data_IF_230135479489
#
_entry.id   IF_230135479489
#
_cell.length_a   1.000
_cell.length_b   1.000
_cell.length_c   1.000
_cell.angle_alpha   90.00
_cell.angle_beta   90.00
_cell.angle_gamma   90.00
#
_symmetry.space_group_name_H-M   'P 1'
#
loop_
_entity.id
_entity.type
_entity.pdbx_description
1 polymer ?
#
# COMPACT_ATOMS: atom_id res chain seq x y z
N UNK A 1 -1.67 -3.22 -15.33
CA UNK A 1 -2.10 -1.78 -15.14
C UNK A 1 -2.95 -1.48 -13.95
N UNK A 2 -4.08 -2.44 -13.58
CA UNK A 2 -4.84 -2.35 -12.96
C UNK A 2 -3.62 -2.08 -11.50
N UNK A 3 -4.65 -0.92 -10.63
CA UNK A 3 -3.68 -0.50 -9.09
C UNK A 3 -4.56 -1.25 -8.70
N UNK A 4 -5.93 -0.75 -7.99
CA UNK A 4 -6.90 -1.51 -6.93
C UNK A 4 -8.37 -1.88 -7.59
N UNK A 5 -9.05 -2.30 -6.92
CA UNK A 5 -10.42 -2.36 -6.93
C UNK A 5 -10.59 -3.29 -8.31
N UNK A 6 -9.78 -3.87 -8.78
CA UNK A 6 -10.34 -5.03 -10.48
C UNK A 6 -11.42 -5.90 -9.74
N UNK A 7 -12.09 -5.91 -10.41
CA UNK A 7 -13.34 -6.59 -10.62
C UNK A 7 -12.61 -7.99 -11.13
N UNK A 8 -12.88 -9.23 -10.37
CA UNK A 8 -12.81 -10.25 -11.11
C UNK A 8 -13.65 -10.99 -12.35
N UNK A 9 -12.81 -11.76 -13.40
CA UNK A 9 -13.77 -12.41 -14.40
C UNK A 9 -13.19 -13.46 -14.44
N UNK A 10 -13.86 -14.26 -15.06
CA UNK A 10 -13.83 -15.81 -15.43
C UNK A 10 -12.56 -16.15 -16.63
N UNK A 11 -13.28 -15.18 -17.74
CA UNK A 11 -12.42 -15.12 -18.88
C UNK A 11 -10.74 -14.49 -19.06
N UNK A 12 -10.56 -13.97 -17.46
CA UNK A 12 -9.49 -13.73 -17.41
C UNK A 12 -8.26 -14.52 -16.64
N UNK A 13 -7.54 -15.53 -17.22
CA UNK A 13 -6.53 -16.41 -16.72
C UNK A 13 -5.52 -16.33 -16.49
N UNK A 14 -4.80 -16.04 -15.57
CA UNK A 14 -3.35 -15.69 -15.28
C UNK A 14 -2.35 -16.15 -16.32
N UNK A 15 -1.06 -15.86 -16.41
CA UNK A 15 -0.53 -16.62 -17.53
C UNK A 15 0.76 -16.35 -17.03
N UNK A 16 1.98 -16.52 -17.44
CA UNK A 16 3.53 -16.64 -17.72
C UNK A 16 3.63 -14.68 -17.90
N UNK A 17 4.29 -14.15 -16.94
CA UNK A 17 4.32 -12.79 -16.94
C UNK A 17 3.23 -12.06 -16.69
N UNK A 18 2.44 -12.63 -16.05
CA UNK A 18 1.44 -11.31 -15.36
C UNK A 18 2.16 -10.93 -14.09
N UNK A 19 1.36 -9.74 -13.54
CA UNK A 19 1.60 -9.28 -12.20
C UNK A 19 -0.07 -9.45 -11.86
N UNK A 20 -0.29 -9.64 -10.53
CA UNK A 20 -1.91 -10.32 -9.59
C UNK A 20 -1.21 -9.55 -8.59
N UNK A 21 -1.87 -8.52 -8.06
CA UNK A 21 -2.51 -7.93 -6.55
C UNK A 21 -3.47 -8.70 -6.67
N UNK A 22 -3.45 -9.34 -4.44
CA UNK A 22 -4.78 -9.50 -4.20
C UNK A 22 -4.80 -8.43 -3.04
N UNK A 23 -6.12 -8.34 -2.72
CA UNK A 23 -6.52 -7.39 -1.87
C UNK A 23 -7.82 -7.40 -1.52
N UNK A 24 -7.51 -7.81 0.11
CA UNK A 24 -8.59 -8.46 0.88
C UNK A 24 -9.06 -7.39 1.95
N UNK A 25 -10.08 -7.30 2.80
CA UNK A 25 -10.42 -6.93 3.85
C UNK A 25 -11.55 -7.74 4.41
N UNK A 26 -11.76 -7.54 6.13
CA UNK A 26 -12.05 -8.77 6.64
C UNK A 26 -13.07 -8.16 7.53
N UNK A 27 -14.17 -7.79 7.96
CA UNK A 27 -14.96 -7.36 8.81
C UNK A 27 -15.39 -8.63 10.09
N UNK A 28 -15.14 -8.21 11.54
CA UNK A 28 -15.05 -9.47 12.15
C UNK A 28 -15.22 -8.96 13.71
N UNK A 29 -16.36 -9.35 14.25
CA UNK A 29 -16.55 -8.54 15.84
C UNK A 29 -16.85 -7.26 15.71
N UNK A 30 -17.27 -6.54 14.33
CA UNK A 30 -17.66 -4.94 14.94
C UNK A 30 -15.54 -4.19 14.34
N UNK A 31 -14.74 -4.83 14.03
CA UNK A 31 -13.96 -4.75 13.64
C UNK A 31 -13.59 -4.96 12.31
N UNK A 32 -12.46 -4.08 11.16
CA UNK A 32 -12.20 -4.11 10.27
C UNK A 32 -10.43 -4.29 10.24
N UNK A 33 -10.27 -5.32 9.32
CA UNK A 33 -8.67 -5.10 9.00
C UNK A 33 -8.33 -5.47 7.63
N UNK A 34 -7.36 -4.66 6.60
CA UNK A 34 -7.03 -4.73 5.35
C UNK A 34 -5.69 -5.27 5.26
N UNK A 35 -5.43 -5.86 3.95
CA UNK A 35 -4.29 -6.30 3.82
C UNK A 35 -4.06 -6.86 2.14
N UNK A 36 -2.77 -6.39 1.25
CA UNK A 36 -2.80 -6.85 0.36
C UNK A 36 -1.46 -7.34 -0.33
N UNK A 37 -1.14 -8.04 -1.43
CA UNK A 37 -0.21 -8.26 -1.60
C UNK A 37 -0.24 -8.71 -3.31
N UNK A 38 1.12 -8.16 -3.95
CA UNK A 38 1.43 -8.25 -5.49
C UNK A 38 2.42 -9.18 -5.20
N UNK A 39 1.80 -10.72 -6.48
CA UNK A 39 2.84 -11.28 -7.20
C UNK A 39 2.74 -12.08 -8.46
N UNK A 40 4.24 -11.99 -9.29
CA UNK A 40 3.72 -12.28 -10.74
C UNK A 40 4.21 -13.74 -10.85
N UNK A 41 3.61 -13.89 -12.19
CA UNK A 41 3.95 -15.76 -12.27
C UNK A 41 5.23 -15.54 -13.43
N UNK A 42 6.06 -16.25 -12.77
CA UNK A 42 7.47 -16.02 -13.91
C UNK A 42 7.87 -15.21 -14.03
N UNK A 43 8.70 -14.19 -13.49
CA UNK A 43 8.45 -12.69 -13.93
C UNK A 43 10.27 -12.67 -14.38
N UNK A 44 9.89 -11.64 -15.23
CA UNK A 44 11.17 -11.58 -15.28
C UNK A 44 12.49 -10.79 -14.47
N UNK A 45 13.96 -10.50 -14.63
CA UNK A 45 14.78 -9.81 -13.84
C UNK A 45 14.11 -8.26 -13.10
N UNK A 46 13.39 -7.42 -14.18
CA UNK A 46 12.97 -6.28 -13.96
C UNK A 46 11.70 -6.38 -13.02
N UNK A 47 10.87 -7.26 -13.29
CA UNK A 47 9.63 -7.31 -12.31
C UNK A 47 10.19 -7.69 -11.05
N UNK A 48 11.01 -8.56 -10.96
CA UNK A 48 10.81 -9.38 -10.12
C UNK A 48 11.48 -8.25 -8.63
N UNK A 49 12.91 -7.20 -9.30
CA UNK A 49 13.16 -6.23 -8.48
C UNK A 49 12.22 -4.92 -8.02
N UNK A 50 11.07 -4.96 -9.01
CA UNK A 50 9.92 -4.24 -9.07
C UNK A 50 9.11 -4.51 -7.70
N UNK A 51 8.56 -5.99 -7.64
CA UNK A 51 8.15 -6.52 -6.37
C UNK A 51 9.10 -6.82 -5.39
N UNK A 52 10.44 -6.71 -5.41
CA UNK A 52 10.70 -6.87 -3.97
C UNK A 52 10.62 -5.49 -3.69
N UNK A 53 11.25 -4.37 -4.35
CA UNK A 53 10.88 -2.88 -3.72
C UNK A 53 9.99 -2.27 -3.13
N UNK A 54 8.76 -2.84 -3.35
CA UNK A 54 7.37 -2.46 -2.70
C UNK A 54 7.45 -3.26 -1.38
N UNK A 55 8.21 -4.91 -0.73
CA UNK A 55 7.86 -5.73 0.47
C UNK A 55 9.28 -4.57 1.01
N UNK A 56 9.86 -4.30 0.71
CA UNK A 56 10.93 -3.33 1.16
C UNK A 56 10.31 -2.22 1.97
N UNK A 57 9.73 -1.50 0.88
CA UNK A 57 9.11 -0.16 1.50
C UNK A 57 8.50 -0.26 2.04
N UNK A 58 6.97 -1.56 2.54
CA UNK A 58 6.55 -1.66 3.35
C UNK A 58 6.74 -1.62 4.68
N UNK A 59 7.63 -3.14 4.69
CA UNK A 59 8.35 -3.25 6.06
C UNK A 59 9.01 -2.31 6.60
N UNK A 60 9.77 -1.43 6.05
CA UNK A 60 10.26 -0.05 6.49
C UNK A 60 9.59 0.74 7.06
N UNK A 61 8.58 0.58 6.14
CA UNK A 61 7.37 2.21 7.07
C UNK A 61 6.45 1.77 7.79
N UNK A 62 6.59 0.32 7.99
CA UNK A 62 5.66 -0.08 8.92
C UNK A 62 6.59 0.22 10.20
N UNK A 63 8.10 -0.45 10.06
CA UNK A 63 9.18 -0.11 11.44
C UNK A 63 8.79 1.59 11.58
N UNK A 64 8.48 2.50 11.16
CA UNK A 64 7.93 3.71 11.36
C UNK A 64 6.91 4.35 12.55
N UNK A 65 5.82 3.21 12.42
CA UNK A 65 4.90 3.03 13.10
C UNK A 65 4.95 2.98 14.53
N UNK A 66 5.28 4.02 15.02
CA UNK A 66 6.16 4.00 16.72
C UNK A 66 5.56 5.26 17.23
N UNK A 67 5.00 5.34 18.46
CA UNK A 67 4.31 6.21 19.24
C UNK A 67 5.78 7.51 19.01
N UNK A 68 5.58 8.38 18.98
CA UNK A 68 6.04 9.75 19.18
C UNK A 68 6.68 10.14 17.51
N UNK A 69 6.50 9.02 16.86
CA UNK A 69 7.01 9.52 14.97
C UNK A 69 5.57 9.91 14.38
N UNK A 70 5.60 10.84 13.55
CA UNK A 70 4.63 11.27 12.63
C UNK A 70 4.31 10.26 11.15
N UNK A 71 2.87 10.41 10.92
CA UNK A 71 2.84 10.14 9.71
C UNK A 71 3.84 10.07 8.16
N UNK A 72 4.00 11.58 8.44
CA UNK A 72 5.03 11.90 8.17
C UNK A 72 6.03 10.81 7.72
N UNK A 73 6.54 10.04 8.64
CA UNK A 73 8.58 9.62 8.72
C UNK A 73 7.41 8.05 7.90
N UNK A 74 6.46 7.98 7.82
CA UNK A 74 5.98 6.28 7.49
C UNK A 74 5.88 6.89 5.69
N UNK A 75 5.30 8.03 5.37
CA UNK A 75 5.26 8.40 4.08
C UNK A 75 6.94 8.70 3.40
N UNK A 76 7.86 9.50 3.88
CA UNK A 76 9.21 9.68 3.48
C UNK A 76 9.48 8.29 3.20
N UNK A 77 9.67 7.82 4.20
CA UNK A 77 10.27 6.07 4.08
C UNK A 77 9.72 5.30 2.53
N UNK A 78 8.36 5.45 2.38
CA UNK A 78 7.79 4.61 1.00
C UNK A 78 8.27 5.57 0.31
N UNK A 79 8.42 7.18 0.37
CA UNK A 79 8.65 7.83 -1.02
C UNK A 79 9.85 7.43 -1.19
N UNK A 80 10.84 7.82 -0.69
CA UNK A 80 12.43 7.74 -0.33
C UNK A 80 12.98 6.27 -1.23
N UNK A 81 12.21 5.06 -0.51
CA UNK A 81 12.55 4.23 -0.99
C UNK A 81 12.51 3.91 -2.46
N UNK A 82 10.88 4.20 -3.11
CA UNK A 82 10.30 3.42 -4.29
C UNK A 82 11.30 4.65 -5.24
N UNK A 83 11.42 5.74 -4.90
CA UNK A 83 12.00 7.11 -5.59
C UNK A 83 13.11 6.18 -5.77
N UNK A 84 14.32 6.00 -4.92
CA UNK A 84 15.64 5.53 -5.14
C UNK A 84 15.90 4.31 -6.16
N UNK A 85 14.74 3.72 -6.31
CA UNK A 85 14.82 2.78 -7.50
C UNK A 85 14.30 3.14 -8.42
N UNK A 86 13.63 4.34 -8.50
CA UNK A 86 13.29 4.45 -9.86
C UNK A 86 12.10 4.23 -10.24
N UNK A 87 11.04 4.02 -9.35
CA UNK A 87 9.70 3.97 -8.85
C UNK A 87 8.48 4.91 -8.96
N UNK A 88 7.74 5.23 -9.22
CA UNK A 88 6.79 6.34 -8.48
C UNK A 88 5.83 6.01 -7.40
N UNK A 89 5.63 6.51 -6.51
CA UNK A 89 4.63 6.23 -5.56
C UNK A 89 3.40 7.03 -6.00
N UNK A 90 2.31 6.56 -5.83
CA UNK A 90 0.75 6.60 -6.17
C UNK A 90 0.46 7.66 -5.55
N UNK A 91 -0.29 8.72 -5.93
CA UNK A 91 -0.48 9.87 -5.32
C UNK A 91 -1.61 10.20 -4.96
N UNK A 92 -2.60 9.88 -5.52
CA UNK A 92 -4.75 9.72 -5.49
C UNK A 92 -4.81 9.27 -4.12
N UNK A 93 -4.10 8.07 -3.74
CA UNK A 93 -4.73 6.74 -2.77
C UNK A 93 -3.35 7.28 -1.49
N UNK A 94 -4.35 6.73 -0.66
CA UNK A 94 -3.24 6.53 0.63
C UNK A 94 -3.84 5.51 1.59
N UNK A 95 -2.96 5.03 2.86
CA UNK A 95 -3.20 4.05 3.67
C UNK A 95 -3.84 5.04 4.74
N UNK A 96 -4.30 4.85 5.63
CA UNK A 96 -5.74 5.13 6.72
C UNK A 96 -5.45 4.37 8.05
N UNK A 97 -6.28 5.15 9.32
CA UNK A 97 -6.88 4.21 10.54
C UNK A 97 -7.79 3.47 9.82
N UNK A 98 -7.58 2.12 10.82
CA UNK A 98 -8.51 1.13 10.43
C UNK A 98 -8.86 0.70 11.64
N UNK A 99 -10.59 0.41 11.91
CA UNK A 99 -10.73 0.25 13.00
C UNK A 99 -12.22 -0.44 13.15
N UNK A 100 -13.69 0.21 13.57
CA UNK A 100 -14.88 0.23 13.65
C UNK A 100 -15.60 0.74 12.14
N UNK A 101 -14.76 1.24 11.70
CA UNK A 101 -14.77 1.76 9.93
C UNK A 101 -13.73 1.19 9.34
N UNK A 102 -13.70 1.12 7.58
CA UNK A 102 -12.44 0.39 6.75
C UNK A 102 -11.43 1.34 6.84
N UNK A 103 -12.24 2.44 6.67
CA UNK A 103 -11.67 3.88 6.72
C UNK A 103 -11.40 4.74 7.71
N UNK A 104 -10.37 5.50 8.57
CA UNK A 104 -10.50 6.01 9.83
C UNK A 104 -9.35 6.92 9.40
N UNK A 105 -9.00 8.05 10.03
CA UNK A 105 -8.01 9.28 9.98
C UNK A 105 -6.93 8.31 11.34
N UNK A 106 -5.70 8.56 10.79
CA UNK A 106 -5.36 9.44 9.84
C UNK A 106 -5.01 8.82 8.45
N UNK A 107 -5.32 9.87 7.38
CA UNK A 107 -4.57 9.05 6.10
C UNK A 107 -3.06 9.30 6.32
N UNK A 108 -2.57 8.08 5.15
CA UNK A 108 -1.08 7.57 5.10
C UNK A 108 -0.85 7.82 3.37
N UNK A 109 -0.55 9.22 3.33
CA UNK A 109 0.33 8.89 1.74
C UNK A 109 1.92 8.30 1.76
N UNK A 110 1.11 8.03 0.50
CA UNK A 110 2.63 7.24 -0.11
C UNK A 110 3.80 8.36 -0.65
N UNK A 111 3.80 9.60 -0.40
CA UNK A 111 4.40 10.74 -0.37
C UNK A 111 4.58 11.65 0.42
N UNK A 112 5.18 12.23 0.81
CA UNK A 112 5.32 13.11 0.93
C UNK A 112 4.36 14.52 0.91
N UNK A 113 3.13 14.90 1.56
CA UNK A 113 2.43 15.92 0.68
C UNK A 113 2.64 17.32 0.98
N UNK A 114 3.62 16.89 2.71
CA UNK A 114 3.75 18.79 3.26
C UNK A 114 5.18 18.63 3.94
N UNK A 115 5.07 19.30 4.89
CA UNK A 115 6.25 19.91 6.12
C UNK A 115 5.86 18.52 7.05
N UNK A 116 7.03 18.84 7.82
CA UNK A 116 6.91 17.19 8.77
C UNK A 116 5.90 17.56 9.91
N UNK A 117 5.65 18.93 10.09
CA UNK A 117 5.39 20.24 11.37
C UNK A 117 3.60 20.11 11.62
N UNK A 118 3.09 19.69 9.88
CA UNK A 118 1.68 19.54 9.90
C UNK A 118 0.76 18.25 9.89
N UNK A 119 1.79 17.12 10.04
CA UNK A 119 1.56 15.29 9.97
C UNK A 119 1.05 15.19 11.43
N UNK A 120 0.01 14.11 11.23
CA UNK A 120 -0.37 13.62 12.81
C UNK A 120 0.71 12.39 13.66
N UNK A 121 0.16 12.80 14.92
CA UNK A 121 1.55 11.86 15.79
C UNK A 121 1.00 10.36 16.03
N UNK A 122 2.06 10.10 15.59
CA UNK A 122 1.49 8.08 15.95
C UNK A 122 1.57 8.01 17.33
N UNK A 123 -0.24 7.46 17.93
CA UNK A 123 -0.45 7.10 19.71
C UNK A 123 -0.24 5.50 19.72
N UNK A 124 0.34 5.28 20.65
CA UNK A 124 0.17 3.80 21.11
C UNK A 124 -1.43 3.51 21.37
N UNK A 125 -2.06 2.21 20.85
CA UNK A 125 -3.52 2.25 20.64
C UNK A 125 -4.10 2.38 19.08
N UNK A 126 -3.18 3.43 18.30
CA UNK A 126 -3.52 3.18 16.82
C UNK A 126 -3.52 2.19 16.25
N UNK A 127 -4.55 1.71 15.54
CA UNK A 127 -4.39 0.87 13.83
C UNK A 127 -4.17 1.25 12.68
N UNK A 128 -3.82 1.02 12.18
CA UNK A 128 -3.48 1.50 10.74
C UNK A 128 -3.21 0.56 9.51
N UNK A 129 -3.92 1.39 8.53
CA UNK A 129 -3.42 -0.03 7.33
C UNK A 129 -2.78 0.42 6.38
N UNK A 130 -1.60 0.11 6.76
CA UNK A 130 -0.08 0.67 5.99
C UNK A 130 0.58 -0.04 4.54
N UNK A 131 0.20 0.96 3.29
CA UNK A 131 -0.02 0.18 2.18
C UNK A 131 1.26 1.34 0.93
N UNK A 132 2.00 0.83 0.45
CA UNK A 132 2.88 1.50 -0.42
C UNK A 132 2.26 0.65 -1.84
N UNK A 133 1.67 1.22 -2.77
CA UNK A 133 1.04 1.77 -3.68
C UNK A 133 1.43 2.59 -4.94
N UNK A 134 2.48 1.86 -6.03
CA UNK A 134 3.49 2.60 -6.62
C UNK A 134 3.57 1.88 -8.30
N UNK A 135 3.67 2.58 -9.12
CA UNK A 135 4.15 2.19 -10.42
C UNK A 135 5.70 2.02 -11.24
N UNK A 136 5.67 1.06 -12.11
CA UNK A 136 6.96 1.13 -13.08
C UNK A 136 7.01 2.95 -13.79
N UNK A 137 5.88 3.02 -14.14
CA UNK A 137 6.27 4.65 -15.12
C UNK A 137 5.07 5.86 -14.11
N UNK A 138 4.73 6.83 -14.96
CA UNK A 138 4.00 7.86 -13.98
C UNK A 138 3.57 7.32 -12.28
N UNK A 139 2.92 8.25 -12.02
CA UNK A 139 2.34 8.48 -10.89
C UNK A 139 0.80 8.48 -11.04
N UNK A 140 0.48 8.64 -11.89
CA UNK A 140 -1.00 9.42 -12.60
C UNK A 140 -2.32 7.99 -12.79
N UNK A 141 -2.90 8.20 -12.35
CA UNK A 141 -4.14 7.43 -12.56
C UNK A 141 -5.59 7.45 -12.81
N UNK A 142 -6.40 6.73 -13.57
CA UNK A 142 -7.22 6.78 -13.79
C UNK A 142 -8.62 6.08 -13.51
N UNK A 143 -9.88 6.37 -13.36
CA UNK A 143 -11.18 5.17 -13.09
C UNK A 143 -11.45 4.59 -14.08
N UNK A 144 -11.69 3.44 -14.39
CA UNK A 144 -11.72 2.87 -15.53
C UNK A 144 -13.06 3.19 -16.12
N UNK A 145 -13.62 2.74 -17.00
CA UNK A 145 -15.55 3.37 -17.38
C UNK A 145 -16.55 1.89 -16.61
N UNK A 146 -15.82 1.51 -15.31
CA UNK A 146 -16.41 0.39 -14.98
C UNK A 146 -17.23 1.34 -13.65
N UNK A 147 -16.54 2.26 -13.64
CA UNK A 147 -16.74 3.34 -11.98
C UNK A 147 -15.73 2.99 -11.36
N UNK A 148 -15.35 1.65 -11.06
CA UNK A 148 -14.69 1.34 -9.69
C UNK A 148 -12.83 1.10 -9.59
N UNK A 149 -12.53 0.22 -11.23
CA UNK A 149 -11.11 0.05 -10.85
C UNK A 149 -10.40 0.74 -11.30
N UNK A 150 -9.31 1.18 -10.52
CA UNK A 150 -8.31 2.51 -10.60
C UNK A 150 -7.10 1.94 -11.54
N UNK A 151 -6.83 1.88 -12.57
CA UNK A 151 -5.49 1.64 -13.40
C UNK A 151 -4.50 2.75 -13.32
N UNK A 152 -3.32 2.62 -13.93
CA UNK A 152 -1.79 3.37 -14.68
C UNK A 152 -2.58 4.06 -15.72
N UNK A 153 -2.02 5.37 -15.49
CA UNK A 153 -2.71 6.29 -16.38
C UNK A 153 -2.00 5.87 -17.82
N UNK A 154 -0.58 5.35 -17.86
CA UNK A 154 0.56 5.16 -18.99
C UNK A 154 0.17 3.42 -19.14
N UNK A 155 -0.45 2.89 -18.64
CA UNK A 155 -0.71 1.20 -18.38
C UNK A 155 0.43 0.76 -17.95
N UNK A 156 1.44 1.19 -17.40
CA UNK A 156 2.14 0.36 -16.67
C UNK A 156 1.77 -0.30 -15.62
N UNK A 157 3.04 -1.54 -15.47
CA UNK A 157 2.66 -2.35 -13.91
C UNK A 157 2.70 -1.27 -12.76
N UNK A 158 1.67 -1.80 -11.81
CA UNK A 158 1.58 -1.45 -10.43
C UNK A 158 1.80 -2.34 -9.91
N UNK A 159 1.92 -1.85 -8.77
CA UNK A 159 2.14 -2.81 -7.71
C UNK A 159 1.46 -2.38 -6.15
N UNK A 160 1.18 -3.17 -5.53
CA UNK A 160 0.15 -3.14 -3.84
C UNK A 160 0.92 -4.34 -3.02
N UNK A 161 1.15 -3.34 -1.96
CA UNK A 161 1.60 -3.94 -0.50
C UNK A 161 0.94 -3.10 0.60
N UNK A 162 0.51 -4.53 1.48
CA UNK A 162 -0.37 -3.58 2.78
C UNK A 162 -0.47 -4.31 4.12
N UNK A 163 -0.01 -4.28 5.30
CA UNK A 163 -0.32 -4.64 6.22
C UNK A 163 -1.53 -3.75 6.85
N UNK A 164 -2.08 -4.47 8.02
CA UNK A 164 -2.91 -3.59 8.80
C UNK A 164 -2.06 -3.94 10.38
N UNK A 165 -1.66 -2.99 11.03
CA UNK A 165 -0.94 -3.23 12.08
C UNK A 165 -1.54 -2.19 13.14
N UNK A 166 -0.83 -2.37 14.50
CA UNK A 166 -0.81 -1.85 15.95
C UNK A 166 0.55 -1.05 15.98
N UNK A 167 0.05 0.19 16.50
CA UNK A 167 1.19 1.28 17.00
C UNK A 167 1.37 0.82 18.50
N UNK A 168 2.78 0.10 19.28
CA UNK A 168 2.34 -0.96 20.20
C UNK A 168 3.81 0.11 21.15
N UNK A 169 3.72 0.44 22.34
CA UNK A 169 4.55 0.76 23.03
C UNK A 169 5.88 -0.04 22.84
N UNK A 170 5.46 -1.10 22.56
CA UNK A 170 7.26 -2.04 22.10
C UNK A 170 7.36 -1.77 20.72
N UNK A 171 6.85 -1.13 19.86
CA UNK A 171 6.61 -0.91 18.66
C UNK A 171 5.40 -1.65 17.75
N UNK A 172 5.38 -1.62 16.52
CA UNK A 172 4.05 -1.68 15.43
C UNK A 172 3.97 -3.52 15.67
N UNK A 173 2.94 -3.78 15.75
CA UNK A 173 2.47 -5.39 15.82
C UNK A 173 1.73 -5.49 14.39
N UNK A 174 2.21 -5.97 13.50
CA UNK A 174 1.86 -6.95 12.51
C UNK A 174 0.72 -7.61 13.12
N UNK A 175 -0.78 -7.47 12.34
CA UNK A 175 -2.34 -8.26 12.56
C UNK A 175 -2.87 -9.11 11.64
N UNK A 176 -2.09 -8.55 10.34
CA UNK A 176 -2.36 -9.58 8.96
C UNK A 176 -0.90 -10.47 8.60
N UNK A 177 -0.21 -10.76 9.23
CA UNK A 177 0.93 -11.79 9.06
C UNK A 177 0.47 -13.04 9.03
N UNK A 178 1.12 -13.13 7.73
CA UNK A 178 0.76 -14.76 7.40
C UNK A 178 2.00 -15.48 7.94
N UNK A 179 1.60 -16.64 8.27
CA UNK A 179 2.73 -17.64 9.18
C UNK A 179 3.48 -17.65 7.88
#
# INVERSE_FOLDING_TARGET
EGLVHGIPKKEIVFKKGDVVSVDLGIYYKGFHTDTSFTKAIDPDRKVANFLKVGRIAVGEAIDKARPGNLVYDISKTIERIVESAGFSPIRALVGHGIGKALHEEPQIPCFVPGTRDGSPELLSGMVLAIEVMYSLGKPDVVLNNDGWTISTADGKISALFEDTIAVTKKGPLILTASD
#
